data_IF_536444627690
#
_entry.id   IF_536444627690
#
_cell.length_a   1.000
_cell.length_b   1.000
_cell.length_c   1.000
_cell.angle_alpha   90.00
_cell.angle_beta   90.00
_cell.angle_gamma   90.00
#
_symmetry.space_group_name_H-M   'P 1'
#
loop_
_entity.id
_entity.type
_entity.pdbx_description
1 polymer ?
#
# COMPACT_ATOMS: atom_id res chain seq x y z
N UNK A 1 18.00 0.07 -26.98
CA UNK A 1 17.24 1.38 -26.28
C UNK A 1 16.55 1.11 -24.93
N UNK A 2 17.64 1.26 -24.22
CA UNK A 2 16.92 1.60 -22.76
C UNK A 2 15.50 2.41 -21.87
N UNK A 3 14.52 1.51 -21.93
CA UNK A 3 13.53 1.90 -21.72
C UNK A 3 13.71 2.77 -20.03
N UNK A 4 13.20 4.10 -20.31
CA UNK A 4 13.63 4.50 -19.42
C UNK A 4 12.29 5.32 -18.40
N UNK A 5 11.56 4.05 -18.49
CA UNK A 5 10.47 3.93 -17.77
C UNK A 5 10.58 3.52 -16.45
N UNK A 6 9.76 3.93 -14.93
CA UNK A 6 9.18 3.12 -14.06
C UNK A 6 9.01 1.94 -14.01
N UNK A 7 9.82 0.85 -13.38
CA UNK A 7 10.00 -0.40 -13.44
C UNK A 7 8.21 -0.83 -13.70
N UNK A 8 8.32 -2.18 -13.71
CA UNK A 8 6.88 -3.06 -14.04
C UNK A 8 6.50 -3.04 -12.89
N UNK A 9 5.14 -2.92 -12.53
CA UNK A 9 4.75 -3.28 -11.07
C UNK A 9 4.40 -4.98 -10.78
N UNK A 10 4.72 -5.63 -9.62
CA UNK A 10 4.54 -7.08 -9.54
C UNK A 10 3.18 -7.34 -8.82
N UNK A 11 2.63 -7.83 -9.37
CA UNK A 11 1.42 -8.64 -8.48
C UNK A 11 1.92 -9.32 -7.33
N UNK A 12 2.06 -8.83 -5.95
CA UNK A 12 1.66 -9.67 -4.96
C UNK A 12 0.72 -9.74 -4.04
N UNK A 13 0.55 -10.71 -2.99
CA UNK A 13 -0.38 -10.84 -2.09
C UNK A 13 0.37 -9.97 -0.61
N UNK A 14 -0.85 -9.28 0.29
CA UNK A 14 -0.36 -8.89 1.36
C UNK A 14 0.79 -9.59 1.91
N UNK A 15 0.32 -10.74 2.20
CA UNK A 15 1.71 -11.87 3.14
C UNK A 15 2.76 -12.15 2.14
N UNK A 16 3.21 -11.25 1.14
CA UNK A 16 4.58 -11.68 0.31
C UNK A 16 5.08 -10.02 0.64
N UNK A 17 4.81 -9.16 0.87
CA UNK A 17 5.06 -7.89 1.01
C UNK A 17 6.33 -7.58 2.12
N UNK A 18 6.56 -8.36 3.00
CA UNK A 18 7.98 -8.47 3.58
C UNK A 18 8.82 -9.18 3.59
N UNK A 19 8.58 -10.09 2.19
CA UNK A 19 9.70 -10.82 1.41
C UNK A 19 10.19 -9.68 0.26
N UNK A 20 8.94 -8.61 0.04
CA UNK A 20 9.74 -7.62 -1.31
C UNK A 20 10.91 -6.67 -1.05
N UNK A 21 11.91 -6.58 -1.68
CA UNK A 21 12.79 -5.56 -1.36
C UNK A 21 12.26 -4.20 -1.85
N UNK A 22 12.68 -3.02 -0.64
CA UNK A 22 12.62 -1.72 -0.48
C UNK A 22 12.96 -1.53 -2.08
N UNK A 23 11.88 -0.17 -2.49
CA UNK A 23 11.95 0.27 -3.97
C UNK A 23 11.47 -0.54 -4.94
N UNK A 24 11.09 -1.67 -4.92
CA UNK A 24 10.59 -3.03 -5.64
C UNK A 24 9.03 -2.13 -5.83
N UNK A 25 8.46 -2.30 -7.32
CA UNK A 25 6.95 -1.15 -7.40
C UNK A 25 6.42 -2.54 -7.59
N UNK A 26 4.94 -2.56 -6.60
CA UNK A 26 4.31 -3.63 -6.03
C UNK A 26 3.12 -3.20 -6.95
N UNK A 27 2.27 -3.85 -6.73
CA UNK A 27 0.73 -4.23 -7.13
C UNK A 27 -0.06 -5.07 -6.10
N UNK A 28 -0.87 -4.46 -4.94
CA UNK A 28 -1.91 -5.68 -3.75
C UNK A 28 -2.96 -4.90 -4.11
N UNK A 29 -3.71 -6.12 -4.04
CA UNK A 29 -5.53 -6.13 -3.09
C UNK A 29 -5.46 -6.22 -1.99
N UNK A 30 -6.43 -5.07 -1.27
CA UNK A 30 -6.80 -5.51 0.00
C UNK A 30 -8.02 -4.15 0.46
N UNK A 31 -8.50 -5.01 1.71
CA UNK A 31 -9.44 -4.06 2.17
C UNK A 31 -9.08 -3.15 2.84
N UNK A 32 -9.84 -1.86 2.75
CA UNK A 32 -9.63 -1.22 3.56
C UNK A 32 -10.49 -1.41 5.07
N UNK A 33 -9.21 -0.93 5.84
CA UNK A 33 -9.54 -1.43 7.72
C UNK A 33 -9.78 -0.37 8.32
N UNK A 34 -8.78 0.33 8.31
CA UNK A 34 -8.18 1.88 8.71
C UNK A 34 -7.67 3.02 7.80
N UNK A 35 -7.91 4.56 8.10
CA UNK A 35 -7.43 5.18 7.43
C UNK A 35 -6.61 6.68 8.36
N UNK A 36 -6.03 6.80 8.46
CA UNK A 36 -5.97 7.62 9.05
C UNK A 36 -5.61 9.29 8.80
N UNK A 37 -6.16 10.34 8.56
CA UNK A 37 -5.89 12.19 7.83
C UNK A 37 -4.90 12.27 8.52
N UNK A 38 -4.82 12.51 9.94
CA UNK A 38 -3.39 12.99 10.10
C UNK A 38 -2.58 12.25 9.92
N UNK A 39 -2.30 10.68 9.46
CA UNK A 39 -0.54 10.35 9.52
C UNK A 39 -0.82 9.83 7.68
N UNK A 40 -1.71 10.51 7.19
CA UNK A 40 -2.10 10.24 5.54
C UNK A 40 -2.13 8.23 5.60
N UNK A 41 -1.91 7.58 6.44
CA UNK A 41 -1.68 6.12 6.25
C UNK A 41 -3.17 5.37 6.02
N UNK A 42 -2.97 4.46 5.79
CA UNK A 42 -3.78 3.58 5.12
C UNK A 42 -3.93 2.32 5.30
N UNK A 43 -4.63 1.20 6.04
CA UNK A 43 -4.69 0.40 6.60
C UNK A 43 -5.31 -0.67 5.16
N UNK A 44 -4.62 -1.42 4.95
CA UNK A 44 -5.35 -2.48 3.81
C UNK A 44 -5.27 -4.00 4.59
N UNK A 45 -6.19 -4.74 4.90
CA UNK A 45 -6.00 -6.10 5.66
C UNK A 45 -6.87 -7.22 4.01
N UNK A 46 -5.57 -8.47 4.10
CA UNK A 46 -6.36 -9.30 3.21
C UNK A 46 -5.89 -10.74 4.01
N UNK A 47 -6.90 -11.43 4.34
CA UNK A 47 -7.25 -12.79 4.83
C UNK A 47 -6.92 -13.71 3.82
N UNK A 48 -5.82 -13.59 2.91
CA UNK A 48 -4.86 -14.37 1.86
C UNK A 48 -3.31 -14.78 2.47
N UNK A 49 -2.46 -15.74 2.56
CA UNK A 49 -3.82 -17.14 2.63
C UNK A 49 -4.91 -17.02 3.41
N UNK A 50 -5.97 -18.00 4.04
CA UNK A 50 -6.90 -17.97 4.90
C UNK A 50 -6.53 -17.87 6.35
N UNK A 51 -6.60 -16.86 7.26
CA UNK A 51 -6.36 -16.88 8.90
C UNK A 51 -4.49 -16.66 8.54
N UNK A 52 -4.55 -15.68 7.63
CA UNK A 52 -3.50 -14.43 8.15
C UNK A 52 -3.37 -13.21 8.33
N UNK A 53 -3.21 -12.54 9.31
CA UNK A 53 -3.53 -11.26 9.84
C UNK A 53 -2.64 -10.24 9.73
N UNK A 54 -1.78 -10.37 7.85
CA UNK A 54 -0.99 -9.12 7.35
C UNK A 54 -1.96 -8.21 7.12
N UNK A 55 -1.12 -7.25 7.59
CA UNK A 55 -1.71 -5.34 7.02
C UNK A 55 -0.49 -4.94 6.44
N UNK A 56 -0.99 -4.07 5.73
CA UNK A 56 0.31 -3.56 4.86
C UNK A 56 -0.59 -1.72 4.80
N UNK A 57 0.66 -1.25 5.16
CA UNK A 57 0.81 0.44 5.92
C UNK A 57 0.66 1.21 4.46
N UNK A 58 -0.07 1.89 4.15
CA UNK A 58 -0.05 2.43 2.52
C UNK A 58 0.00 3.88 2.77
N UNK A 59 1.17 4.60 2.60
CA UNK A 59 0.87 5.88 2.60
C UNK A 59 0.66 6.56 1.79
N UNK A 60 -0.04 7.36 1.48
CA UNK A 60 -0.99 8.33 0.95
C UNK A 60 -0.68 9.74 0.73
N UNK A 61 -0.06 10.09 1.36
CA UNK A 61 0.58 11.73 1.57
C UNK A 61 1.18 11.86 0.05
N UNK A 62 1.24 11.46 -1.18
CA UNK A 62 1.61 12.26 -1.98
C UNK A 62 0.15 12.14 -3.42
N UNK A 63 -0.75 11.35 -2.15
CA UNK A 63 -2.08 11.21 -3.29
C UNK A 63 -3.09 12.27 -2.91
N UNK A 64 -2.97 12.60 -1.53
CA UNK A 64 -4.04 13.53 -1.07
C UNK A 64 -3.78 14.97 -1.55
N UNK A 65 -3.33 14.97 -2.34
CA UNK A 65 -3.51 16.56 -3.39
C UNK A 65 -3.98 15.88 -4.67
N UNK A 66 -3.87 14.78 -5.03
CA UNK A 66 -4.77 14.59 -5.94
C UNK A 66 -6.26 14.52 -6.45
N UNK A 67 -6.44 14.82 -7.80
CA UNK A 67 -7.44 14.90 -7.99
C UNK A 67 -8.22 13.76 -8.96
N UNK A 68 -9.09 12.74 -8.83
CA UNK A 68 -9.94 12.83 -7.29
C UNK A 68 -9.33 12.40 -6.34
N UNK A 69 -9.40 12.65 -4.76
CA UNK A 69 -8.65 12.13 -4.04
C UNK A 69 -8.74 10.46 -3.97
N UNK A 70 -8.28 9.40 -3.35
CA UNK A 70 -8.06 7.90 -2.93
C UNK A 70 -9.25 7.88 -2.31
N UNK A 71 -9.41 6.99 -2.70
CA UNK A 71 -11.17 6.00 -1.93
C UNK A 71 -10.31 6.10 -0.63
N UNK A 72 -11.03 6.01 0.68
CA UNK A 72 -10.94 5.58 2.03
C UNK A 72 -12.12 5.23 2.60
N UNK A 73 -13.33 5.19 2.22
CA UNK A 73 -14.29 4.38 2.77
C UNK A 73 -13.86 2.90 3.44
N UNK A 74 -13.83 2.80 5.08
CA UNK A 74 -13.90 1.29 5.14
C UNK A 74 -14.45 0.30 4.95
N UNK A 75 -13.91 -1.22 4.23
CA UNK A 75 -14.84 -2.16 3.87
C UNK A 75 -14.66 -2.05 2.53
N UNK A 76 -14.22 -0.97 1.67
CA UNK A 76 -13.99 -0.94 -0.11
C UNK A 76 -12.57 -1.84 0.00
N UNK A 77 -12.82 -2.32 -1.45
CA UNK A 77 -11.90 -2.98 -1.99
C UNK A 77 -10.94 -2.33 -2.75
N UNK A 78 -9.03 -2.14 -3.01
CA UNK A 78 -8.62 -1.14 -3.47
C UNK A 78 -7.53 -2.01 -4.18
N UNK A 79 -7.41 -1.80 -5.34
CA UNK A 79 -6.10 -1.77 -6.21
C UNK A 79 -4.75 -0.69 -6.31
N UNK A 80 -3.81 -1.35 -4.58
CA UNK A 80 -2.33 -0.43 -4.88
C UNK A 80 -1.81 -0.39 -5.67
N UNK A 81 -1.09 1.00 -6.20
CA UNK A 81 0.19 0.39 -7.01
C UNK A 81 0.85 1.22 -6.28
N UNK A 82 2.00 0.83 -5.65
CA UNK A 82 3.31 2.03 -4.79
C UNK A 82 4.32 1.06 -4.86
N UNK A 83 5.28 1.49 -4.04
CA UNK A 83 6.59 1.14 -3.91
C UNK A 83 7.43 0.71 -2.44
N UNK A 84 7.75 -0.45 -2.51
CA UNK A 84 8.05 -0.68 -0.77
C UNK A 84 8.88 0.35 -0.56
N UNK A 85 8.91 0.60 1.38
CA UNK A 85 9.29 1.80 1.76
C UNK A 85 9.56 1.03 2.72
N UNK A 86 11.34 1.28 3.30
CA UNK A 86 11.44 0.75 4.60
C UNK A 86 10.52 1.69 5.58
N UNK A 87 10.36 0.36 6.25
CA UNK A 87 8.86 1.15 7.42
C UNK A 87 9.26 2.28 8.14
N UNK A 88 8.87 3.29 7.64
CA UNK A 88 8.73 5.21 8.23
C UNK A 88 8.21 4.19 9.64
N UNK A 89 9.02 4.48 10.87
CA UNK A 89 7.92 4.05 12.25
C UNK A 89 7.70 5.81 12.28
N UNK A 90 6.32 5.55 12.50
CA UNK A 90 5.93 7.25 12.56
C UNK A 90 6.25 7.91 13.67
N UNK A 91 7.02 9.08 13.82
CA UNK A 91 7.62 9.92 14.79
C UNK A 91 6.25 9.76 15.61
N UNK A 92 7.54 9.73 16.94
CA UNK A 92 6.80 9.50 18.51
C UNK A 92 6.00 11.14 18.54
N UNK A 93 5.02 10.81 19.44
CA UNK A 93 4.36 12.43 19.86
C UNK A 93 5.70 13.65 20.50
#
# INVERSE_FOLDING_TARGET
>A
MANSGPPPSRLCALSELGERRVGEKVRVLGCITNYSTTTALLTLHHDFPKGNNHTALIDLTLLLSSSPPPPTSIGEWVNVIGYITLQSRPPPP
#
